data_IF_021766847315
#
_entry.id   IF_021766847315
#
_cell.length_a   1.000
_cell.length_b   1.000
_cell.length_c   1.000
_cell.angle_alpha   90.00
_cell.angle_beta   90.00
_cell.angle_gamma   90.00
#
_symmetry.space_group_name_H-M   'P 1'
#
loop_
_entity.id
_entity.type
_entity.pdbx_description
1 polymer ?
#
# COMPACT_ATOMS: atom_id res chain seq x y z
N UNK A 1 12.13 -42.26 4.83
CA UNK A 1 11.61 -42.12 4.21
C UNK A 1 10.90 -40.57 4.11
N UNK A 2 11.67 -39.45 3.21
CA UNK A 2 11.60 -38.21 3.22
C UNK A 2 10.10 -37.73 2.38
N UNK A 3 9.16 -37.81 2.35
CA UNK A 3 7.71 -37.54 2.04
C UNK A 3 8.40 -36.19 1.56
N UNK A 4 8.35 -36.00 0.44
CA UNK A 4 8.88 -34.71 -0.86
C UNK A 4 7.28 -33.86 -0.65
N UNK A 5 7.25 -33.06 -0.17
CA UNK A 5 6.21 -31.99 -0.20
C UNK A 5 5.64 -31.72 -1.62
N UNK A 6 4.73 -31.73 -2.07
CA UNK A 6 4.52 -31.55 -3.80
C UNK A 6 4.86 -29.45 -4.22
N UNK A 7 5.38 -29.20 -5.40
CA UNK A 7 5.39 -27.91 -4.91
C UNK A 7 4.61 -26.82 -4.71
N UNK A 8 3.29 -27.17 -4.31
CA UNK A 8 1.94 -26.16 -4.01
C UNK A 8 1.97 -26.20 -2.22
N UNK A 9 2.05 -27.45 -1.82
CA UNK A 9 2.27 -27.61 0.14
C UNK A 9 2.87 -27.07 0.02
N UNK A 10 4.13 -26.86 -0.14
CA UNK A 10 5.09 -25.79 0.62
C UNK A 10 4.93 -24.76 0.39
N UNK A 11 4.26 -23.83 -0.50
CA UNK A 11 4.00 -22.79 -0.75
C UNK A 11 2.90 -22.47 0.15
N UNK A 12 1.57 -23.35 0.19
CA UNK A 12 0.56 -23.01 0.77
C UNK A 12 0.95 -23.08 2.56
N UNK A 13 2.23 -23.62 2.80
CA UNK A 13 2.90 -23.37 4.44
C UNK A 13 3.35 -22.13 4.42
N UNK A 14 4.21 -21.76 3.76
CA UNK A 14 4.82 -20.98 3.85
C UNK A 14 4.08 -19.64 3.46
N UNK A 15 3.14 -19.33 3.06
CA UNK A 15 2.12 -18.72 2.83
C UNK A 15 1.12 -18.29 4.16
N UNK A 16 1.08 -19.59 4.96
CA UNK A 16 0.62 -19.76 6.23
C UNK A 16 1.41 -19.06 7.00
N UNK A 17 2.51 -19.43 7.11
CA UNK A 17 3.53 -19.08 8.16
C UNK A 17 3.68 -17.58 8.15
N UNK A 18 4.16 -16.69 6.61
CA UNK A 18 3.70 -15.58 6.86
C UNK A 18 2.81 -14.94 7.18
N UNK A 19 1.67 -15.16 7.14
CA UNK A 19 0.28 -14.63 7.95
C UNK A 19 0.34 -14.56 9.43
N UNK A 20 1.14 -15.73 9.99
CA UNK A 20 1.67 -15.86 10.94
C UNK A 20 2.82 -15.28 12.20
N UNK A 21 3.61 -14.75 10.93
CA UNK A 21 4.62 -13.75 11.44
C UNK A 21 4.51 -12.61 11.21
N UNK A 22 3.72 -12.14 10.33
CA UNK A 22 3.40 -10.86 10.16
C UNK A 22 1.26 -11.03 10.18
N UNK A 23 1.00 -9.89 10.73
CA UNK A 23 -0.40 -9.74 10.99
C UNK A 23 -0.74 -8.72 9.51
N UNK A 24 -0.62 -9.45 8.34
CA UNK A 24 -0.87 -8.91 6.65
C UNK A 24 -2.86 -8.83 6.86
N UNK A 25 -3.61 -9.26 7.68
CA UNK A 25 -4.89 -8.41 7.43
C UNK A 25 -5.02 -7.06 8.12
N UNK A 26 -3.95 -6.90 9.64
CA UNK A 26 -4.07 -5.46 10.17
C UNK A 26 -3.31 -4.61 8.90
N UNK A 27 -2.31 -5.36 8.48
CA UNK A 27 -1.94 -4.30 7.50
C UNK A 27 -1.97 -3.90 5.98
N UNK A 28 -3.33 -5.03 5.54
CA UNK A 28 -4.17 -4.44 4.43
C UNK A 28 -5.10 -3.33 4.96
N UNK A 29 -5.15 -3.41 6.23
CA UNK A 29 -6.73 -2.77 6.50
C UNK A 29 -6.09 -1.28 6.60
N UNK A 30 -4.37 -1.19 7.65
CA UNK A 30 -4.02 0.39 7.13
C UNK A 30 -3.98 0.75 5.86
N UNK A 31 -3.45 0.02 4.69
CA UNK A 31 -3.50 0.49 3.38
C UNK A 31 -5.30 0.90 2.69
N UNK A 32 -5.20 -0.03 3.15
CA UNK A 32 -7.00 0.56 2.66
C UNK A 32 -7.58 1.43 3.34
N UNK A 33 -7.25 2.28 5.08
CA UNK A 33 -7.43 3.49 5.47
C UNK A 33 -6.75 4.35 4.48
N UNK A 34 -5.32 4.16 4.44
CA UNK A 34 -4.91 5.41 3.56
C UNK A 34 -5.45 5.58 2.36
N UNK A 35 -5.85 4.99 1.61
CA UNK A 35 -6.30 4.51 0.39
C UNK A 35 -7.55 5.50 0.38
N UNK A 36 -8.80 5.11 1.63
CA UNK A 36 -9.66 5.61 1.40
C UNK A 36 -9.66 7.21 2.17
N UNK A 37 -8.73 7.77 2.68
CA UNK A 37 -8.46 9.06 3.15
C UNK A 37 -7.73 9.78 2.01
N UNK A 38 -6.57 9.41 1.47
CA UNK A 38 -6.34 10.34 0.48
C UNK A 38 -6.99 10.15 -1.24
N UNK A 39 -7.90 9.06 -1.79
CA UNK A 39 -8.73 8.88 -2.96
C UNK A 39 -9.53 10.01 -3.19
N UNK A 40 -10.51 10.53 -2.24
CA UNK A 40 -11.06 11.35 -2.82
C UNK A 40 -10.32 12.54 -2.89
N UNK A 41 -9.44 13.05 -1.88
CA UNK A 41 -8.23 14.56 -2.08
C UNK A 41 -7.88 14.14 -3.40
N UNK A 42 -6.90 12.72 -4.10
CA UNK A 42 -7.18 12.84 -5.19
C UNK A 42 -7.84 13.41 -6.30
N UNK A 43 -9.18 13.09 -6.26
CA UNK A 43 -9.81 13.14 -7.16
C UNK A 43 -10.53 14.73 -7.41
N UNK A 44 -10.38 15.14 -5.71
CA UNK A 44 -10.77 16.96 -5.96
C UNK A 44 -9.40 17.41 -6.52
N UNK A 45 -8.09 16.93 -5.76
CA UNK A 45 -6.84 18.08 -6.82
C UNK A 45 -7.11 17.42 -8.36
N UNK A 46 -6.95 16.40 -9.22
CA UNK A 46 -7.60 15.95 -10.41
C UNK A 46 -8.73 17.06 -11.27
N UNK A 47 -9.24 17.60 -10.49
CA UNK A 47 -11.10 17.99 -11.16
C UNK A 47 -10.48 20.02 -11.16
N UNK A 48 -9.55 19.90 -10.48
CA UNK A 48 -8.85 21.54 -10.41
C UNK A 48 -7.22 22.08 -11.23
N UNK A 49 -7.30 22.42 -12.09
CA UNK A 49 -5.82 22.27 -12.50
C UNK A 49 -5.26 23.86 -12.23
N UNK A 50 -5.67 24.84 -11.48
CA UNK A 50 -4.85 25.42 -10.52
C UNK A 50 -4.61 25.15 -8.52
N UNK A 51 -3.49 24.82 -8.45
CA UNK A 51 -3.51 24.70 -7.26
C UNK A 51 -2.18 25.27 -6.54
N UNK A 52 -3.05 26.26 -5.53
CA UNK A 52 -1.90 26.47 -4.51
C UNK A 52 -0.97 25.74 -3.93
N UNK A 53 0.54 26.77 -3.87
CA UNK A 53 1.80 25.48 -3.86
C UNK A 53 2.02 25.60 -2.79
N UNK A 54 1.18 26.78 -1.71
CA UNK A 54 1.83 26.06 -0.22
C UNK A 54 0.60 25.23 -0.09
N UNK A 55 -0.04 24.53 0.06
CA UNK A 55 -1.55 23.72 0.01
C UNK A 55 -0.46 22.08 -0.54
N UNK A 56 -0.33 22.45 -1.95
CA UNK A 56 0.31 21.64 -2.65
C UNK A 56 1.40 20.63 -1.73
N UNK A 57 2.33 21.28 -0.82
CA UNK A 57 3.09 20.80 -0.03
C UNK A 57 2.59 20.38 0.90
N UNK A 58 2.16 21.27 1.94
CA UNK A 58 1.47 20.70 3.21
C UNK A 58 0.45 19.12 2.63
N UNK A 59 -0.15 18.99 2.03
CA UNK A 59 -1.06 17.74 1.70
C UNK A 59 0.10 16.93 1.36
N UNK A 60 1.03 16.77 0.46
CA UNK A 60 1.75 16.04 -0.23
C UNK A 60 2.56 15.89 1.00
N UNK A 61 3.02 16.30 2.02
CA UNK A 61 4.23 16.03 3.58
C UNK A 61 2.85 15.37 4.43
N UNK A 62 1.35 15.20 4.48
CA UNK A 62 0.38 14.81 5.02
C UNK A 62 1.01 13.41 4.37
N UNK A 63 0.35 13.13 2.62
CA UNK A 63 0.03 11.65 1.92
C UNK A 63 1.57 11.22 2.40
N UNK A 64 3.05 11.55 2.46
CA UNK A 64 3.88 10.86 2.53
C UNK A 64 4.32 10.37 4.19
N UNK A 65 3.61 11.34 5.11
CA UNK A 65 4.08 10.87 6.21
C UNK A 65 2.98 9.40 6.36
N UNK A 66 1.89 9.65 6.45
CA UNK A 66 0.63 8.76 6.44
C UNK A 66 1.12 7.05 5.50
N UNK A 67 1.65 6.72 4.05
CA UNK A 67 2.09 6.27 3.65
C UNK A 67 3.54 5.45 4.02
N UNK A 68 4.31 6.38 4.64
CA UNK A 68 5.44 5.71 5.60
C UNK A 68 5.14 5.03 6.74
N UNK A 69 3.92 5.53 7.31
CA UNK A 69 3.64 4.68 8.55
C UNK A 69 3.32 3.45 8.17
N UNK A 70 2.59 2.89 7.12
CA UNK A 70 2.13 1.70 6.69
C UNK A 70 3.21 0.77 6.35
N UNK A 71 4.16 1.70 5.02
CA UNK A 71 5.11 0.64 4.72
C UNK A 71 6.29 0.81 5.34
N UNK A 72 6.58 0.75 6.81
CA UNK A 72 7.31 0.82 7.76
C UNK A 72 7.17 -0.52 8.03
N UNK A 73 5.82 -1.01 8.21
CA UNK A 73 5.58 -2.16 8.82
C UNK A 73 5.11 -3.42 7.61
N UNK A 74 5.68 -2.58 6.66
CA UNK A 74 5.21 -3.82 5.57
C UNK A 74 6.38 -4.53 5.23
N UNK A 75 6.55 -5.98 4.99
CA UNK A 75 7.67 -7.18 5.11
C UNK A 75 7.77 -7.31 3.76
N UNK A 76 7.27 -6.94 2.77
CA UNK A 76 7.84 -6.61 0.81
C UNK A 76 7.30 -8.30 0.76
N UNK A 77 6.96 -8.81 1.26
CA UNK A 77 7.07 -10.23 0.59
C UNK A 77 6.53 -10.63 -0.51
N UNK A 78 7.21 -11.68 -1.22
CA UNK A 78 6.78 -11.40 -2.97
C UNK A 78 5.15 -11.51 -2.95
N UNK A 79 4.81 -11.62 -4.51
CA UNK A 79 3.65 -11.33 -4.66
C UNK A 79 2.49 -12.93 -4.49
N UNK A 80 3.73 -14.01 -4.59
CA UNK A 80 3.27 -15.23 -4.10
C UNK A 80 2.81 -15.70 -2.70
N UNK A 81 3.30 -15.02 -2.30
CA UNK A 81 3.44 -15.18 -0.30
C UNK A 81 2.00 -14.31 0.23
N UNK A 82 1.45 -13.11 -0.68
CA UNK A 82 0.59 -12.36 -0.47
C UNK A 82 -0.84 -13.12 -0.55
N UNK A 83 -2.20 -12.59 0.15
CA UNK A 83 -3.53 -12.13 -0.27
C UNK A 83 -3.92 -11.89 -1.71
N UNK A 84 -4.83 -12.67 -2.21
CA UNK A 84 -4.99 -12.39 -3.57
C UNK A 84 -5.39 -11.01 -3.86
N UNK A 85 -6.32 -10.09 -2.74
CA UNK A 85 -6.59 -8.39 -2.67
C UNK A 85 -5.97 -7.49 -2.33
N UNK A 86 -4.47 -8.04 -2.12
CA UNK A 86 -3.27 -6.96 -1.82
C UNK A 86 -3.58 -6.33 -2.36
N UNK A 87 -3.84 -4.90 -1.23
CA UNK A 87 -4.07 -3.23 -1.37
C UNK A 87 -2.45 -2.69 -1.51
N UNK A 88 -1.82 -3.30 -0.95
CA UNK A 88 -0.09 -2.51 -1.54
C UNK A 88 0.28 -2.13 -2.66
N UNK A 89 -0.04 -2.47 -3.98
CA UNK A 89 0.06 -2.18 -5.36
C UNK A 89 -0.82 -1.21 -5.90
N UNK A 90 -1.91 -0.82 -5.09
CA UNK A 90 -3.01 0.28 -5.66
C UNK A 90 -2.44 1.34 -4.62
N UNK A 91 -2.29 1.33 -2.94
CA UNK A 91 -1.95 2.44 -2.43
C UNK A 91 -0.44 3.06 -3.13
N UNK A 92 -0.01 2.42 -3.57
CA UNK A 92 1.60 3.09 -4.44
C UNK A 92 1.50 3.78 -5.22
N UNK A 93 0.26 3.16 -6.36
CA UNK A 93 -0.31 3.80 -7.34
C UNK A 93 -0.71 5.43 -6.86
N UNK A 94 -1.91 4.79 -5.96
CA UNK A 94 -2.17 6.92 -5.32
C UNK A 94 -1.31 7.42 -4.88
N UNK A 95 -0.41 6.70 -4.01
CA UNK A 95 0.37 7.66 -3.30
C UNK A 95 1.47 8.62 -4.52
N UNK A 96 1.70 7.30 -5.57
CA UNK A 96 2.50 8.15 -6.77
C UNK A 96 1.64 9.02 -7.37
N UNK A 97 0.49 9.02 -7.56
CA UNK A 97 -0.38 9.70 -8.83
C UNK A 97 -0.36 11.11 -7.83
N UNK A 98 -0.65 11.14 -7.08
CA UNK A 98 -1.12 12.30 -5.66
C UNK A 98 0.81 13.11 -5.60
N UNK A 99 1.53 12.47 -5.25
CA UNK A 99 2.87 12.79 -5.50
C UNK A 99 3.41 13.71 -6.33
N UNK A 100 2.99 13.12 -7.76
CA UNK A 100 3.02 13.85 -8.97
C UNK A 100 2.24 14.90 -9.36
N UNK A 101 1.10 15.06 -8.75
CA UNK A 101 -0.02 15.97 -9.06
C UNK A 101 0.65 17.40 -8.45
N UNK A 102 0.83 16.90 -6.93
CA UNK A 102 1.07 18.16 -6.05
C UNK A 102 2.79 18.42 -6.20
N UNK A 103 3.53 17.89 -6.82
CA UNK A 103 5.04 18.41 -6.67
C UNK A 103 5.12 19.00 -8.29
N UNK A 104 4.24 19.21 -9.18
CA UNK A 104 3.94 20.32 -10.69
C UNK A 104 3.27 21.13 -10.49
N UNK A 105 2.49 21.59 -9.03
CA UNK A 105 2.19 22.60 -9.11
C UNK A 105 2.37 23.98 -8.04
#
# INVERSE_FOLDING_TARGET
MIARDPPGAVQGSLRALAVDCWDLAALATEYRRFMARFGPVLEALRAHTDHDPEQCFIVRTLLIHAFRRVTLHDPQLPAELLPVDWPGPAAYVLCRDFYRLTHQS
#
